data_IF_551167468678
#
_entry.id   IF_551167468678
#
_cell.length_a   1.000
_cell.length_b   1.000
_cell.length_c   1.000
_cell.angle_alpha   90.00
_cell.angle_beta   90.00
_cell.angle_gamma   90.00
#
_symmetry.space_group_name_H-M   'P 1'
#
loop_
_entity.id
_entity.type
_entity.pdbx_description
1 polymer ?
#
# COMPACT_ATOMS: atom_id res chain seq x y z
N UNK A 1 14.89 -3.12 -29.01
CA UNK A 1 14.26 -4.43 -28.58
C UNK A 1 15.16 -4.99 -27.42
N UNK A 2 14.93 -5.56 -26.52
CA UNK A 2 15.56 -6.30 -25.29
C UNK A 2 14.37 -7.55 -25.77
N UNK A 3 15.56 -8.55 -25.78
CA UNK A 3 15.18 -9.87 -25.52
C UNK A 3 15.49 -10.31 -24.54
N UNK A 4 14.46 -9.82 -23.63
CA UNK A 4 14.72 -10.80 -22.09
C UNK A 4 13.91 -12.30 -22.06
N UNK A 5 15.09 -12.97 -22.50
CA UNK A 5 15.07 -14.75 -22.06
C UNK A 5 14.55 -14.80 -20.73
N UNK A 6 13.26 -14.68 -20.88
CA UNK A 6 13.04 -14.67 -19.26
C UNK A 6 12.97 -16.47 -19.19
N UNK A 7 13.67 -16.98 -17.90
CA UNK A 7 14.07 -18.09 -17.15
C UNK A 7 12.19 -18.03 -16.49
N UNK A 8 11.08 -19.16 -17.44
CA UNK A 8 9.87 -19.06 -16.63
C UNK A 8 10.09 -20.45 -15.96
N UNK A 9 9.52 -20.81 -14.70
CA UNK A 9 9.10 -21.31 -13.85
C UNK A 9 7.57 -21.96 -14.00
N UNK A 10 7.04 -22.69 -14.99
CA UNK A 10 5.59 -22.74 -14.85
C UNK A 10 4.82 -23.23 -14.38
N UNK A 11 5.45 -24.12 -13.29
CA UNK A 11 4.81 -24.94 -11.87
C UNK A 11 4.76 -23.91 -10.96
N UNK A 12 6.10 -22.90 -11.10
CA UNK A 12 6.01 -22.29 -9.60
C UNK A 12 5.10 -20.98 -10.00
N UNK A 13 4.95 -20.40 -11.43
CA UNK A 13 3.58 -19.57 -11.45
C UNK A 13 2.02 -19.93 -11.11
N UNK A 14 2.22 -21.12 -11.79
CA UNK A 14 1.20 -21.78 -11.53
C UNK A 14 0.57 -21.86 -9.89
N UNK A 15 1.42 -22.15 -9.39
CA UNK A 15 1.19 -22.18 -7.83
C UNK A 15 0.89 -20.83 -7.35
N UNK A 16 1.41 -20.39 -7.74
CA UNK A 16 1.24 -18.69 -7.39
C UNK A 16 -0.08 -18.19 -7.78
N UNK A 17 -0.37 -18.33 -8.86
CA UNK A 17 -1.70 -18.01 -9.34
C UNK A 17 -2.65 -18.52 -8.76
N UNK A 18 -2.74 -20.05 -7.88
CA UNK A 18 -3.56 -20.41 -7.23
C UNK A 18 -3.71 -19.86 -6.25
N UNK A 19 -2.91 -19.71 -5.49
CA UNK A 19 -2.62 -19.06 -3.93
C UNK A 19 -3.09 -17.58 -4.18
N UNK A 20 -2.97 -17.02 -5.13
CA UNK A 20 -3.77 -15.47 -5.29
C UNK A 20 -5.19 -15.33 -5.87
N UNK A 21 -5.61 -16.42 -6.29
CA UNK A 21 -7.13 -16.80 -7.08
C UNK A 21 -7.62 -17.16 -5.36
N UNK A 22 -7.50 -17.94 -4.41
CA UNK A 22 -7.96 -18.59 -3.68
C UNK A 22 -7.86 -17.16 -2.41
N UNK A 23 -6.96 -16.45 -2.44
CA UNK A 23 -6.94 -15.45 -1.59
C UNK A 23 -8.42 -14.47 -1.78
N UNK A 24 -8.30 -14.44 -3.05
CA UNK A 24 -9.65 -13.55 -3.65
C UNK A 24 -11.21 -13.72 -3.13
N UNK A 25 -11.02 -15.00 -2.89
CA UNK A 25 -12.30 -16.13 -2.83
C UNK A 25 -12.65 -15.74 -1.28
N UNK A 26 -14.36 -15.74 -0.75
CA UNK A 26 -14.32 -15.50 0.11
C UNK A 26 -14.97 -17.30 0.79
N UNK A 27 -14.98 -18.16 0.00
CA UNK A 27 -14.92 -19.37 0.65
C UNK A 27 -14.01 -20.69 -0.07
N UNK A 28 -13.85 -21.61 0.36
CA UNK A 28 -13.07 -22.74 -0.47
C UNK A 28 -13.73 -22.80 -1.60
N UNK A 29 -12.60 -23.72 -2.17
CA UNK A 29 -12.82 -24.07 -3.81
C UNK A 29 -12.84 -25.57 -4.29
N UNK A 30 -13.08 -25.82 -5.02
CA UNK A 30 -12.53 -27.06 -5.52
C UNK A 30 -11.68 -27.02 -6.33
N UNK A 31 -10.91 -28.06 -6.76
CA UNK A 31 -9.97 -28.55 -7.63
C UNK A 31 -10.55 -28.17 -9.31
N UNK A 32 -11.86 -27.84 -9.48
CA UNK A 32 -12.63 -27.73 -11.27
C UNK A 32 -12.79 -26.56 -10.96
N UNK A 33 -13.44 -25.16 -9.83
CA UNK A 33 -13.66 -24.46 -9.66
C UNK A 33 -12.24 -23.36 -9.33
N UNK A 34 -11.49 -24.08 -9.45
CA UNK A 34 -9.46 -23.40 -9.44
C UNK A 34 -9.33 -23.37 -10.48
N UNK A 35 -9.32 -24.43 -11.38
CA UNK A 35 -8.88 -24.69 -12.42
C UNK A 35 -9.71 -23.41 -13.62
N UNK A 36 -10.90 -23.66 -13.71
CA UNK A 36 -12.04 -22.96 -14.11
C UNK A 36 -11.86 -21.24 -13.94
N UNK A 37 -11.64 -20.85 -12.87
CA UNK A 37 -11.09 -19.31 -12.61
C UNK A 37 -9.66 -18.87 -13.03
N UNK A 38 -8.73 -20.23 -13.25
CA UNK A 38 -7.32 -19.79 -14.00
C UNK A 38 -7.14 -19.85 -15.43
N UNK A 39 -8.92 -20.13 -16.30
CA UNK A 39 -8.76 -20.66 -17.09
C UNK A 39 -7.30 -21.94 -17.63
N UNK A 40 -7.21 -22.92 -16.81
CA UNK A 40 -6.57 -24.02 -16.86
C UNK A 40 -7.32 -25.28 -16.39
N UNK A 41 -6.64 -26.49 -16.92
CA UNK A 41 -7.38 -27.65 -16.32
C UNK A 41 -7.07 -28.12 -15.04
N UNK A 42 -8.19 -28.98 -14.76
CA UNK A 42 -8.01 -29.34 -13.19
C UNK A 42 -6.62 -30.60 -13.09
N UNK A 43 -5.96 -31.30 -14.24
CA UNK A 43 -4.71 -32.28 -14.16
C UNK A 43 -3.42 -31.12 -14.02
N UNK A 44 -3.51 -29.71 -15.04
CA UNK A 44 -2.42 -28.75 -15.05
C UNK A 44 -2.15 -28.35 -13.92
N UNK A 45 -3.22 -28.32 -12.72
CA UNK A 45 -3.09 -27.93 -11.75
C UNK A 45 -3.08 -28.44 -10.19
N UNK A 46 -3.21 -29.90 -10.43
CA UNK A 46 -3.38 -31.22 -9.38
C UNK A 46 -1.96 -31.07 -8.58
N UNK A 47 -1.19 -30.93 -9.56
CA UNK A 47 1.06 -31.01 -8.55
C UNK A 47 1.03 -29.59 -7.87
N UNK A 48 0.46 -28.88 -8.28
CA UNK A 48 0.52 -27.54 -7.72
C UNK A 48 -0.30 -27.63 -6.17
N UNK A 49 -1.33 -27.92 -6.84
CA UNK A 49 -2.51 -28.23 -5.23
C UNK A 49 -1.57 -29.29 -4.08
N UNK A 50 -1.22 -30.41 -4.43
CA UNK A 50 -0.37 -30.87 -3.98
C UNK A 50 0.59 -30.71 -3.01
N UNK A 51 1.78 -29.50 -3.91
CA UNK A 51 2.90 -29.00 -3.73
C UNK A 51 2.24 -28.34 -2.00
N UNK A 52 1.65 -26.90 -2.95
CA UNK A 52 0.98 -26.23 -1.68
C UNK A 52 0.31 -26.50 -0.48
N UNK A 53 -0.15 -27.77 -0.80
CA UNK A 53 -1.16 -28.89 0.82
C UNK A 53 0.29 -29.26 1.35
N UNK A 54 1.01 -30.24 1.08
CA UNK A 54 1.85 -30.73 1.71
C UNK A 54 2.75 -29.58 2.29
N UNK A 55 3.17 -28.52 2.00
CA UNK A 55 3.72 -27.46 2.62
C UNK A 55 2.97 -27.00 3.58
N UNK A 56 1.78 -27.15 3.25
CA UNK A 56 0.94 -26.35 4.48
C UNK A 56 0.08 -24.52 3.87
N UNK A 57 0.67 -24.53 2.58
CA UNK A 57 0.07 -22.91 2.44
C UNK A 57 -1.04 -23.05 2.45
N UNK A 58 -1.79 -24.34 1.69
CA UNK A 58 -3.46 -24.74 1.79
C UNK A 58 -3.94 -25.97 2.41
N UNK A 59 -5.48 -25.91 2.86
CA UNK A 59 -5.57 -27.56 3.47
C UNK A 59 -6.96 -27.22 1.98
N UNK A 60 -6.87 -28.97 2.26
CA UNK A 60 -8.00 -29.69 1.95
C UNK A 60 -8.90 -30.31 2.44
N UNK A 61 -10.11 -29.95 2.80
CA UNK A 61 -11.19 -30.38 3.75
C UNK A 61 -11.27 -31.72 3.03
N UNK A 62 -11.47 -32.84 3.79
CA UNK A 62 -11.93 -34.11 3.60
C UNK A 62 -12.89 -34.65 3.27
N UNK A 63 -14.12 -33.68 3.50
CA UNK A 63 -15.32 -34.11 3.09
C UNK A 63 -16.07 -33.36 1.88
N UNK A 64 -15.44 -32.11 1.71
CA UNK A 64 -15.87 -31.13 0.80
C UNK A 64 -14.70 -31.15 -0.37
N UNK A 65 -14.20 -31.58 -0.16
CA UNK A 65 -12.84 -31.97 -0.83
C UNK A 65 -12.07 -30.33 -1.68
N UNK A 66 -12.95 -29.42 -1.06
CA UNK A 66 -12.07 -27.81 -1.33
C UNK A 66 -11.00 -27.33 -0.58
N UNK A 67 -10.25 -26.61 -1.25
CA UNK A 67 -8.96 -26.02 -1.23
C UNK A 67 -9.30 -24.33 -0.29
N UNK A 68 -9.04 -24.62 0.43
CA UNK A 68 -9.24 -22.93 1.16
C UNK A 68 -7.26 -22.88 1.63
N UNK A 69 -7.13 -21.26 1.76
CA UNK A 69 -5.88 -20.68 2.47
C UNK A 69 -5.37 -21.38 3.72
N UNK A 70 -4.42 -21.75 4.18
CA UNK A 70 -4.44 -21.48 5.58
C UNK A 70 -3.33 -20.20 6.31
N UNK A 71 -3.31 -20.22 7.30
CA UNK A 71 -2.70 -18.61 8.16
C UNK A 71 -1.10 -18.90 8.07
N UNK A 72 -0.28 -19.67 6.95
CA UNK A 72 0.81 -19.97 6.75
C UNK A 72 1.72 -18.49 6.27
N UNK A 73 0.67 -17.86 4.80
CA UNK A 73 0.93 -16.96 4.44
C UNK A 73 1.13 -15.84 5.12
N UNK A 74 0.01 -15.85 6.74
CA UNK A 74 -0.10 -14.73 7.37
C UNK A 74 1.35 -14.73 8.24
N UNK A 75 1.57 -15.51 8.85
CA UNK A 75 2.87 -16.35 9.01
C UNK A 75 4.23 -15.83 8.96
N UNK A 76 4.31 -16.02 7.74
CA UNK A 76 5.42 -16.00 6.86
C UNK A 76 5.58 -14.66 6.19
N UNK A 77 4.74 -14.11 6.26
CA UNK A 77 4.82 -12.18 6.17
C UNK A 77 4.85 -11.44 7.51
N UNK A 78 4.74 -12.01 8.41
CA UNK A 78 4.59 -11.48 9.73
C UNK A 78 5.86 -11.66 10.98
N UNK A 79 6.84 -12.45 10.08
CA UNK A 79 8.00 -12.80 10.83
C UNK A 79 8.84 -11.99 10.46
N UNK A 80 9.33 -11.23 11.74
CA UNK A 80 9.91 -9.45 11.99
C UNK A 80 10.17 -9.05 10.78
N UNK A 81 9.08 -8.60 9.93
CA UNK A 81 9.56 -7.85 8.96
C UNK A 81 9.28 -6.11 9.63
N UNK A 82 9.91 -5.47 9.04
CA UNK A 82 10.24 -3.94 9.23
C UNK A 82 8.49 -3.18 8.88
N UNK A 83 7.54 -4.12 8.44
CA UNK A 83 6.25 -3.63 8.15
C UNK A 83 5.52 -3.67 9.60
N UNK A 84 5.53 -4.72 10.01
CA UNK A 84 5.07 -5.25 11.11
C UNK A 84 5.12 -4.31 12.15
N UNK A 85 6.76 -4.08 12.85
CA UNK A 85 7.19 -2.86 13.58
C UNK A 85 6.72 -1.67 12.77
N UNK A 86 6.29 -1.15 11.53
CA UNK A 86 5.78 0.01 11.37
C UNK A 86 4.30 0.08 11.79
N UNK A 87 3.79 -1.07 11.56
CA UNK A 87 1.92 -1.22 11.92
C UNK A 87 2.17 -0.96 13.92
N UNK A 88 2.78 -2.02 13.95
CA UNK A 88 2.38 -2.08 15.75
C UNK A 88 2.84 -1.08 16.28
N UNK A 89 3.80 0.14 15.38
CA UNK A 89 4.02 1.53 16.10
C UNK A 89 3.24 2.44 15.90
N UNK A 90 2.27 2.46 14.81
CA UNK A 90 1.39 3.17 14.25
C UNK A 90 -0.47 3.15 14.48
N UNK A 91 -0.70 1.60 14.39
CA UNK A 91 -1.97 1.88 14.58
C UNK A 91 -3.15 2.48 16.02
N UNK A 92 -2.38 2.77 16.97
CA UNK A 92 -2.53 3.36 18.28
C UNK A 92 -2.39 4.74 18.11
N UNK A 93 -1.69 5.36 17.87
CA UNK A 93 -1.36 6.53 17.01
C UNK A 93 -2.67 7.21 16.42
N UNK A 94 -2.23 6.40 15.10
CA UNK A 94 -3.51 7.06 13.83
C UNK A 94 -4.90 6.61 13.91
N UNK A 95 -5.33 5.33 15.35
CA UNK A 95 -6.68 5.79 15.80
C UNK A 95 -6.85 7.00 16.60
N UNK A 96 -6.16 7.48 17.31
CA UNK A 96 -6.33 8.22 17.99
C UNK A 96 -6.20 9.72 17.35
N UNK A 97 -5.89 10.04 16.14
CA UNK A 97 -5.41 11.20 14.92
C UNK A 97 -6.72 11.22 14.34
N UNK A 98 -7.32 9.81 13.69
CA UNK A 98 -8.50 9.94 13.27
C UNK A 98 -9.51 10.37 13.94
N UNK A 99 -10.08 10.04 15.30
CA UNK A 99 -10.52 10.04 16.21
C UNK A 99 -10.41 11.82 15.98
N UNK A 100 -9.48 12.23 16.93
CA UNK A 100 -9.10 13.81 16.77
C UNK A 100 -9.84 14.75 15.63
N UNK A 101 -9.32 13.97 14.39
CA UNK A 101 -9.35 15.24 13.24
C UNK A 101 -10.63 14.81 12.63
N UNK A 102 -11.27 13.58 13.12
CA UNK A 102 -12.86 13.01 12.34
C UNK A 102 -12.35 12.99 10.94
N UNK A 103 -11.14 12.28 10.29
CA UNK A 103 -10.37 12.28 8.96
C UNK A 103 -9.93 10.68 9.26
N UNK A 104 -10.14 10.05 8.02
CA UNK A 104 -9.40 8.54 8.08
C UNK A 104 -7.48 8.89 7.34
N UNK A 105 -6.80 8.16 8.35
CA UNK A 105 -5.25 8.04 7.48
C UNK A 105 -5.04 6.98 7.27
N UNK A 106 -4.10 7.07 6.28
CA UNK A 106 -3.28 5.49 6.14
C UNK A 106 -1.69 5.53 6.12
N UNK A 107 -1.24 4.52 6.30
CA UNK A 107 0.54 4.75 6.28
C UNK A 107 0.88 3.90 4.80
N UNK A 108 1.78 4.33 3.91
CA UNK A 108 2.21 4.07 3.14
C UNK A 108 3.96 3.71 3.02
N UNK A 109 3.89 2.99 2.34
CA UNK A 109 5.71 3.00 1.70
C UNK A 109 6.05 2.59 0.49
N UNK A 110 6.91 2.86 -0.29
CA UNK A 110 7.76 2.36 -1.10
C UNK A 110 7.68 0.75 -1.35
N UNK A 111 7.25 0.06 -2.33
CA UNK A 111 6.59 -1.04 -2.94
C UNK A 111 6.82 -1.19 -4.35
N UNK A 112 7.88 -2.19 -4.35
CA UNK A 112 7.81 -2.56 -6.09
C UNK A 112 7.34 -1.28 -6.68
N UNK A 113 8.18 -0.38 -6.96
CA UNK A 113 7.90 1.28 -7.70
C UNK A 113 6.18 1.36 -7.62
N UNK A 114 5.90 1.46 -6.61
CA UNK A 114 4.87 1.66 -6.38
C UNK A 114 4.52 2.62 -4.84
N UNK A 115 3.69 2.71 -3.96
CA UNK A 115 3.15 3.48 -2.71
C UNK A 115 1.96 2.07 -2.47
N UNK A 116 2.58 1.67 -1.36
CA UNK A 116 1.43 0.00 -0.72
C UNK A 116 1.22 0.60 0.42
N UNK A 117 -0.02 0.56 0.72
CA UNK A 117 -1.24 0.86 1.95
C UNK A 117 -0.64 -0.39 2.48
N UNK A 118 -0.03 -0.31 4.14
CA UNK A 118 0.48 -0.89 4.96
C UNK A 118 -0.66 -0.89 6.34
N UNK A 119 -1.16 0.15 6.57
CA UNK A 119 -2.27 0.19 7.57
C UNK A 119 -2.91 1.51 7.61
N UNK A 120 -4.21 1.16 7.42
CA UNK A 120 -5.24 2.50 7.43
C UNK A 120 -6.26 2.33 9.12
N UNK A 121 -6.64 3.86 9.06
CA UNK A 121 -7.37 4.24 10.34
C UNK A 121 -8.87 4.85 10.04
N UNK A 122 -9.90 4.17 10.19
CA UNK A 122 -10.67 4.86 9.48
C UNK A 122 -11.48 6.55 10.37
N UNK A 123 -11.98 6.93 9.72
CA UNK A 123 -12.94 8.16 10.33
C UNK A 123 -14.29 7.80 11.43
N UNK A 124 -14.55 8.70 12.67
CA UNK A 124 -15.75 8.24 13.26
C UNK A 124 -16.64 8.66 12.52
N UNK A 125 -16.52 9.68 11.52
CA UNK A 125 -17.84 10.41 10.68
C UNK A 125 -18.29 9.68 9.91
N UNK A 126 -19.85 9.87 10.27
CA UNK A 126 -20.92 8.94 9.04
C UNK A 126 -20.65 8.94 7.71
N UNK A 127 -19.69 9.40 6.91
CA UNK A 127 -19.70 9.26 5.57
C UNK A 127 -18.00 9.78 5.74
N UNK A 128 -17.29 8.76 5.12
CA UNK A 128 -15.94 8.61 5.26
C UNK A 128 -15.12 7.87 3.81
N UNK A 129 -13.88 8.40 3.79
CA UNK A 129 -12.86 7.78 2.75
C UNK A 129 -12.70 6.20 2.80
N UNK A 130 -12.37 5.57 2.42
CA UNK A 130 -11.74 4.31 2.69
C UNK A 130 -10.43 3.69 1.75
N UNK A 131 -9.70 3.83 2.24
CA UNK A 131 -8.42 3.43 1.58
C UNK A 131 -7.46 2.16 1.98
N UNK A 132 -7.69 0.91 0.69
CA UNK A 132 -7.58 -0.49 1.58
C UNK A 132 -6.19 -0.83 1.81
N UNK A 133 -5.59 -1.73 2.85
CA UNK A 133 -4.75 -1.96 3.05
C UNK A 133 -4.02 -3.11 1.95
N UNK A 134 -2.72 -3.20 1.25
CA UNK A 134 -2.25 -3.89 -0.04
C UNK A 134 -2.18 -3.28 -1.21
N UNK A 135 -3.25 -2.39 -1.36
CA UNK A 135 -3.50 -1.61 -2.35
C UNK A 135 -2.29 -0.93 -2.75
N UNK A 136 -1.93 -0.77 -4.00
CA UNK A 136 -0.89 0.13 -4.56
C UNK A 136 -1.42 0.68 -5.65
N UNK A 137 -0.58 2.46 -5.30
CA UNK A 137 -0.92 3.33 -5.93
C UNK A 137 0.31 4.20 -6.43
N UNK A 138 -0.68 4.91 -7.69
CA UNK A 138 1.26 5.66 -8.29
C UNK A 138 2.08 6.86 -7.71
N UNK A 139 3.15 6.73 -8.03
CA UNK A 139 4.14 7.14 -7.01
C UNK A 139 4.08 8.67 -7.52
N UNK A 140 3.88 8.57 -8.83
CA UNK A 140 3.86 10.22 -9.95
C UNK A 140 2.22 10.98 -9.46
N UNK A 141 1.24 10.27 -9.23
CA UNK A 141 -0.28 10.82 -8.81
C UNK A 141 -0.58 11.39 -7.35
N UNK A 142 -0.12 10.55 -6.26
CA UNK A 142 -0.27 10.87 -4.78
C UNK A 142 0.54 11.72 -4.17
N UNK A 143 -0.24 12.54 -3.69
CA UNK A 143 0.91 13.33 -2.03
C UNK A 143 1.70 12.00 -1.68
N UNK A 144 1.08 10.56 -1.39
CA UNK A 144 2.30 9.75 -0.84
C UNK A 144 3.39 9.68 -1.28
N UNK A 145 3.31 9.26 -2.89
CA UNK A 145 3.98 9.25 -3.90
C UNK A 145 4.91 10.04 -3.89
N UNK A 146 4.45 11.13 -4.25
CA UNK A 146 5.87 12.18 -4.42
C UNK A 146 6.29 12.66 -3.20
N UNK A 147 5.91 12.58 -2.25
CA UNK A 147 6.52 12.64 -0.53
C UNK A 147 7.61 11.73 -0.83
N UNK A 148 7.39 10.21 -1.02
CA UNK A 148 7.89 9.48 -0.73
C UNK A 148 9.42 9.26 -1.67
N UNK A 149 9.29 9.87 -3.15
CA UNK A 149 9.96 10.22 -3.89
C UNK A 149 11.25 11.52 -3.81
N UNK A 150 10.57 12.65 -2.76
CA UNK A 150 11.40 13.37 -2.47
C UNK A 150 12.41 13.11 -1.41
N UNK A 151 11.91 11.55 -0.71
CA UNK A 151 12.74 11.41 0.26
C UNK A 151 13.43 10.16 -0.08
N UNK A 152 13.74 9.70 -1.26
CA UNK A 152 14.14 8.53 -2.14
C UNK A 152 15.58 8.74 -2.50
N UNK A 153 16.18 7.69 -2.53
CA UNK A 153 17.66 7.79 -3.16
C UNK A 153 17.41 8.46 -5.59
N UNK A 154 18.12 8.76 -5.64
CA UNK A 154 18.27 8.98 -7.05
C UNK A 154 17.68 7.77 -7.44
N UNK A 155 18.25 6.62 -7.24
CA UNK A 155 18.32 5.23 -8.37
C UNK A 155 17.00 5.23 -8.15
N UNK A 156 16.51 4.90 -6.83
CA UNK A 156 14.97 4.44 -6.83
C UNK A 156 14.20 5.26 -7.25
N UNK A 157 14.18 6.46 -7.09
CA UNK A 157 13.45 7.51 -7.75
C UNK A 157 13.03 6.84 -9.14
N UNK A 158 14.81 7.62 -10.07
CA UNK A 158 14.26 7.09 -11.38
C UNK A 158 13.74 5.95 -11.55
N UNK A 159 14.11 4.83 -10.96
CA UNK A 159 13.59 3.51 -11.16
C UNK A 159 11.98 3.15 -11.38
N UNK A 160 11.37 4.09 -10.27
CA UNK A 160 9.92 4.23 -9.86
C UNK A 160 9.41 4.54 -11.00
N UNK A 161 9.92 6.24 -11.21
CA UNK A 161 9.39 7.10 -12.31
C UNK A 161 9.02 6.17 -13.64
N UNK A 162 10.42 5.48 -14.18
CA UNK A 162 10.32 4.79 -15.36
C UNK A 162 9.30 3.79 -15.35
N UNK A 163 9.02 3.11 -14.58
CA UNK A 163 7.68 2.19 -14.38
C UNK A 163 6.02 2.50 -13.96
N UNK A 164 6.47 3.90 -13.65
CA UNK A 164 5.26 4.89 -13.79
C UNK A 164 4.23 5.20 -15.08
N UNK A 165 3.15 4.80 -15.30
CA UNK A 165 2.39 4.72 -16.64
C UNK A 165 2.25 6.03 -16.58
N UNK A 166 1.89 6.94 -16.01
CA UNK A 166 1.23 8.17 -15.68
C UNK A 166 2.13 8.93 -16.33
N UNK A 167 3.59 9.25 -15.22
CA UNK A 167 4.86 9.65 -15.17
C UNK A 167 5.00 9.93 -17.03
N UNK A 168 5.21 8.77 -17.84
CA UNK A 168 5.59 8.32 -18.89
C UNK A 168 4.82 8.97 -19.61
N UNK A 169 3.24 9.68 -19.52
CA UNK A 169 2.78 10.42 -20.39
C UNK A 169 3.22 11.65 -20.03
N UNK A 170 3.95 12.49 -19.39
CA UNK A 170 3.92 13.50 -19.01
C UNK A 170 5.06 14.12 -20.18
N UNK A 171 4.66 15.52 -20.21
CA UNK A 171 5.23 16.44 -21.38
C UNK A 171 6.63 16.32 -20.45
N UNK A 172 7.90 17.21 -21.39
CA UNK A 172 9.13 17.46 -20.83
C UNK A 172 8.85 19.07 -20.01
N UNK A 173 7.66 19.78 -20.08
CA UNK A 173 7.19 21.26 -19.35
C UNK A 173 6.37 20.36 -17.81
N UNK A 174 5.51 19.28 -17.94
CA UNK A 174 5.46 18.82 -16.73
C UNK A 174 5.79 17.99 -16.35
N UNK A 175 7.08 17.40 -16.59
CA UNK A 175 8.22 16.48 -15.46
C UNK A 175 9.06 17.59 -14.74
N UNK A 176 9.22 19.05 -15.46
CA UNK A 176 10.40 20.09 -14.88
C UNK A 176 9.12 20.46 -13.90
N UNK A 177 7.42 20.72 -13.85
CA UNK A 177 6.60 21.13 -12.70
C UNK A 177 7.37 20.16 -11.59
N UNK A 178 6.94 18.68 -12.13
CA UNK A 178 6.86 17.16 -11.61
C UNK A 178 7.93 17.62 -10.54
N UNK A 179 8.91 17.76 -10.91
CA UNK A 179 10.51 17.43 -10.09
C UNK A 179 10.59 19.07 -9.12
N UNK A 180 9.97 20.28 -10.01
CA UNK A 180 10.21 21.32 -9.01
C UNK A 180 9.20 21.00 -7.38
N UNK A 181 8.24 20.46 -7.67
CA UNK A 181 7.29 20.03 -6.91
C UNK A 181 7.93 18.75 -5.53
N UNK A 182 8.70 17.94 -6.12
CA UNK A 182 9.58 17.04 -5.34
C UNK A 182 10.33 17.75 -4.60
N UNK A 183 11.15 18.80 -5.20
CA UNK A 183 11.82 19.83 -4.37
C UNK A 183 11.65 20.49 -2.96
N UNK A 184 10.19 21.48 -3.56
CA UNK A 184 9.37 22.02 -2.69
C UNK A 184 8.78 20.94 -1.24
N UNK A 185 8.66 19.57 -1.86
CA UNK A 185 7.99 18.82 -1.17
C UNK A 185 8.95 18.55 0.12
N UNK A 186 10.20 18.18 -0.43
CA UNK A 186 11.67 18.13 0.42
C UNK A 186 11.90 19.16 1.76
N UNK A 187 11.69 20.21 1.17
CA UNK A 187 12.03 21.78 1.98
C UNK A 187 10.87 22.06 2.82
N UNK A 188 9.71 21.66 2.30
CA UNK A 188 8.44 21.46 3.47
C UNK A 188 8.57 20.49 4.54
N UNK A 189 8.72 19.96 4.18
CA UNK A 189 8.76 18.67 5.29
C UNK A 189 7.41 17.92 5.40
N UNK A 190 6.47 18.21 3.87
CA UNK A 190 4.81 17.94 4.05
C UNK A 190 4.94 18.18 2.57
N UNK A 191 3.82 17.36 2.22
CA UNK A 191 2.62 17.50 1.19
C UNK A 191 0.97 17.65 0.74
N UNK A 192 0.83 18.54 0.48
CA UNK A 192 -0.95 19.13 0.69
C UNK A 192 -0.93 19.30 -1.06
N UNK A 193 -2.06 18.44 -1.36
CA UNK A 193 -2.24 18.60 -2.43
C UNK A 193 -4.34 17.94 -3.15
N UNK A 194 -4.94 18.44 -3.82
CA UNK A 194 -5.98 17.85 -3.94
C UNK A 194 -5.63 16.00 -4.69
N UNK A 195 -6.42 15.28 -4.23
CA UNK A 195 -6.30 13.90 -4.63
C UNK A 195 -6.70 13.28 -6.17
N UNK A 196 -5.60 12.93 -6.75
CA UNK A 196 -5.99 12.03 -8.27
C UNK A 196 -7.10 11.66 -8.44
N UNK A 197 -7.21 10.75 -7.56
CA UNK A 197 -8.28 9.47 -7.47
C UNK A 197 -9.70 9.95 -7.18
N UNK A 198 -9.91 10.74 -6.95
CA UNK A 198 -11.02 11.31 -6.06
C UNK A 198 -11.49 12.76 -6.00
N UNK A 199 -12.52 13.73 -6.83
CA UNK A 199 -12.86 14.71 -7.00
C UNK A 199 -13.48 15.33 -5.22
N UNK A 200 -13.20 16.02 -4.33
CA UNK A 200 -13.75 16.38 -3.06
C UNK A 200 -12.85 16.13 -2.17
N UNK A 201 -11.37 15.23 -2.70
CA UNK A 201 -10.59 14.73 -1.33
C UNK A 201 -8.98 15.35 -1.36
N UNK A 202 -8.46 16.50 -0.21
CA UNK A 202 -7.50 16.75 -0.23
C UNK A 202 -6.53 15.55 0.47
N UNK A 203 -5.30 15.41 0.17
CA UNK A 203 -4.16 14.24 0.81
C UNK A 203 -3.18 15.34 1.54
N UNK A 204 -3.08 14.82 2.88
CA UNK A 204 -2.08 15.94 3.52
C UNK A 204 -1.15 14.77 4.17
N UNK A 205 -0.05 14.42 3.97
CA UNK A 205 0.52 13.90 4.23
C UNK A 205 2.50 14.23 4.73
N UNK A 206 2.84 13.61 5.83
CA UNK A 206 4.08 13.44 6.28
C UNK A 206 4.99 12.46 6.38
N UNK A 207 6.51 12.43 5.94
CA UNK A 207 7.45 11.49 6.46
C UNK A 207 7.51 10.73 7.80
N UNK A 208 7.63 9.42 7.63
CA UNK A 208 7.85 8.69 8.73
C UNK A 208 9.07 8.52 8.65
N UNK A 209 10.18 8.17 9.25
CA UNK A 209 11.45 8.01 9.19
C UNK A 209 12.36 8.84 8.22
N UNK A 210 13.58 8.07 8.12
CA UNK A 210 14.64 8.55 6.82
C UNK A 210 15.62 7.71 6.22
N UNK A 211 16.09 7.86 5.27
CA UNK A 211 17.38 7.22 4.89
C UNK A 211 18.58 6.36 6.29
N UNK A 212 17.93 7.77 6.85
CA UNK A 212 20.05 6.72 7.76
C UNK A 212 18.99 5.99 8.87
N UNK A 213 17.69 6.44 9.22
CA UNK A 213 16.71 5.26 9.85
C UNK A 213 16.62 3.65 9.51
N UNK A 214 16.62 3.72 7.92
CA UNK A 214 16.39 2.84 7.11
C UNK A 214 14.97 2.16 6.77
N UNK A 215 14.24 3.49 7.45
CA UNK A 215 12.67 3.60 7.71
C UNK A 215 12.19 5.02 6.75
N UNK A 216 11.38 4.12 5.28
CA UNK A 216 10.97 5.09 4.54
C UNK A 216 9.64 5.22 4.62
N UNK A 217 8.88 5.66 5.10
CA UNK A 217 6.77 5.79 5.05
C UNK A 217 6.60 7.30 5.11
N UNK A 218 5.62 6.91 5.01
CA UNK A 218 4.62 8.41 4.75
C UNK A 218 3.17 8.25 5.50
N UNK A 219 2.92 9.01 6.38
CA UNK A 219 1.59 9.30 7.27
C UNK A 219 0.64 10.26 6.64
N UNK A 220 -0.43 9.76 6.18
CA UNK A 220 -1.27 10.36 4.87
C UNK A 220 -2.59 10.68 5.29
N UNK A 221 -3.32 11.81 5.42
CA UNK A 221 -4.63 12.41 5.82
C UNK A 221 -5.09 12.20 4.33
N UNK A 222 -6.53 11.59 4.26
CA UNK A 222 -7.28 11.95 2.98
C UNK A 222 -8.75 12.76 3.55
N UNK A 223 -8.46 14.00 3.45
CA UNK A 223 -9.53 14.73 3.81
C UNK A 223 -10.77 14.92 2.84
N UNK A 224 -12.16 14.56 3.39
CA UNK A 224 -13.13 14.90 2.07
C UNK A 224 -13.62 16.61 2.97
N UNK A 225 -13.58 16.76 1.11
CA UNK A 225 -14.15 18.25 1.62
C UNK A 225 -15.87 18.05 2.22
N UNK A 226 -16.50 18.76 2.79
CA UNK A 226 -17.91 18.94 3.56
C UNK A 226 -18.38 20.25 2.69
N UNK A 227 -20.00 20.11 2.52
CA UNK A 227 -20.86 21.25 1.86
C UNK A 227 -21.36 22.04 3.12
N UNK A 228 -20.83 21.75 4.23
CA UNK A 228 -20.92 22.20 5.71
C UNK A 228 -19.97 23.29 6.14
N UNK A 229 -19.66 24.31 5.97
CA UNK A 229 -18.10 24.54 6.22
C UNK A 229 -17.72 24.92 7.27
N UNK A 230 -19.03 25.22 8.53
CA UNK A 230 -18.25 25.71 9.83
C UNK A 230 -17.80 24.54 11.01
N UNK A 231 -18.05 23.10 10.39
CA UNK A 231 -17.55 22.17 10.90
C UNK A 231 -16.28 21.83 10.42
N UNK A 232 -15.35 22.35 9.50
CA UNK A 232 -14.17 21.73 8.69
C UNK A 232 -13.02 21.82 9.15
N UNK A 233 -12.34 20.99 9.37
CA UNK A 233 -11.01 20.81 9.89
C UNK A 233 -10.67 21.79 8.95
N UNK A 234 -9.13 22.41 9.52
CA UNK A 234 -8.02 23.38 8.12
C UNK A 234 -7.33 21.74 8.26
N UNK A 235 -6.67 22.62 7.18
CA UNK A 235 -5.76 21.79 6.86
C UNK A 235 -4.40 21.88 7.64
N UNK A 236 -3.64 23.50 8.17
CA UNK A 236 -2.97 23.21 9.00
C UNK A 236 -3.24 22.44 10.14
N UNK A 237 -4.44 22.45 10.78
CA UNK A 237 -4.55 21.60 11.97
C UNK A 237 -4.54 20.03 11.74
N UNK A 238 -4.99 19.85 11.12
CA UNK A 238 -5.01 18.40 9.97
C UNK A 238 -3.19 18.25 10.29
N UNK A 239 -2.73 18.54 9.53
CA UNK A 239 -0.54 18.75 9.37
C UNK A 239 -0.18 18.69 10.86
N UNK A 240 -0.62 19.83 11.67
CA UNK A 240 -0.67 19.69 13.38
C UNK A 240 -0.88 18.26 13.94
N UNK A 241 -1.84 17.89 13.38
CA UNK A 241 -1.93 16.72 14.46
C UNK A 241 -1.18 15.21 13.41
N UNK A 242 -1.40 15.09 12.23
CA UNK A 242 -0.07 14.58 11.34
C UNK A 242 1.15 14.56 12.21
N UNK A 243 2.09 15.46 12.44
CA UNK A 243 3.03 15.84 12.95
C UNK A 243 3.38 15.52 14.14
N UNK A 244 2.60 15.29 15.38
CA UNK A 244 1.82 15.18 16.29
C UNK A 244 1.85 13.49 16.48
N UNK A 245 1.32 12.65 15.42
CA UNK A 245 1.10 11.38 15.34
C UNK A 245 2.23 11.01 15.02
N UNK A 246 2.86 11.17 13.67
CA UNK A 246 4.25 11.22 13.48
C UNK A 246 5.35 10.97 15.06
N UNK A 247 5.61 11.84 15.49
CA UNK A 247 6.26 11.88 16.77
C UNK A 247 5.90 10.63 17.55
N UNK A 248 4.75 10.53 17.76
CA UNK A 248 4.66 8.79 18.34
C UNK A 248 4.88 8.08 18.10
N UNK A 249 4.69 7.85 15.84
CA UNK A 249 5.22 6.53 15.91
C UNK A 249 6.74 5.92 15.60
N UNK A 250 7.66 7.62 15.35
CA UNK A 250 9.02 7.65 15.37
C UNK A 250 9.19 7.60 16.88
N UNK A 251 8.84 7.60 18.14
CA UNK A 251 9.06 6.77 19.40
C UNK A 251 9.09 6.03 19.34
N UNK A 252 8.03 5.25 19.30
CA UNK A 252 7.70 3.88 19.03
C UNK A 252 8.46 3.10 18.61
N UNK A 253 9.09 3.58 17.14
CA UNK A 253 10.12 3.08 16.48
C UNK A 253 11.64 3.10 16.95
N UNK A 254 11.91 3.72 18.15
CA UNK A 254 12.81 3.77 18.82
C UNK A 254 13.47 5.23 17.66
N UNK A 255 13.22 6.06 16.92
CA UNK A 255 14.00 6.95 16.23
C UNK A 255 14.24 8.23 16.63
N UNK A 256 13.97 8.43 17.43
CA UNK A 256 13.84 9.97 18.72
C UNK A 256 14.83 9.49 19.52
#
# INVERSE_FOLDING_TARGET
MIKTDKYKAPALEKGLDILEFLAAQSTAQSQAEIAQGLDKSPNEIYRMLAALESRGYIHRDQVSTKYALTLKLYYLSHHDSFIDKLRSAALQAMKETSTLIKQPCHLGVLYNDKVMVVAYSKSPSPIAVIIEEGNLYSVSQTASGKLLLSFSESTTKEQALKTDSYYQTLSKKQREVFEKELKRITVMGYAEMPSHYAQGIIDITVPIGNSTSGIIACLTVAKLLTLQHEDEISNAKILEALLRCKTEIESNLGLS
#
